data_IF_683353399350
#
_entry.id   IF_683353399350
#
_cell.length_a   1.000
_cell.length_b   1.000
_cell.length_c   1.000
_cell.angle_alpha   90.00
_cell.angle_beta   90.00
_cell.angle_gamma   90.00
#
_symmetry.space_group_name_H-M   'P 1'
#
loop_
_entity.id
_entity.type
_entity.pdbx_description
1 polymer ?
#
# COMPACT_ATOMS: atom_id res chain seq x y z
N UNK A 1 -6.66 8.50 14.59
CA UNK A 1 -5.83 8.05 13.83
C UNK A 1 -4.85 9.90 13.93
N UNK A 2 -3.83 9.76 14.65
CA UNK A 2 -3.41 10.82 14.66
C UNK A 2 -2.40 10.98 13.40
N UNK A 3 -2.29 11.58 11.87
CA UNK A 3 -1.33 11.67 11.29
C UNK A 3 -0.31 12.95 11.12
N UNK A 4 0.80 12.61 11.29
CA UNK A 4 1.20 13.98 10.92
C UNK A 4 1.23 14.45 9.36
N UNK A 5 1.36 15.52 9.32
CA UNK A 5 1.30 16.22 7.94
C UNK A 5 2.12 15.63 6.92
N UNK A 6 2.90 15.61 7.36
CA UNK A 6 4.44 14.75 6.41
C UNK A 6 3.87 13.68 5.67
N UNK A 7 2.90 12.55 6.57
CA UNK A 7 3.07 11.36 6.21
C UNK A 7 1.35 11.59 5.34
N UNK A 8 0.39 12.31 5.86
CA UNK A 8 -0.99 12.52 5.36
C UNK A 8 -1.35 12.05 4.02
N UNK A 9 -0.31 12.49 2.80
CA UNK A 9 -0.56 11.60 1.64
C UNK A 9 -0.19 10.11 1.58
N UNK A 10 0.76 9.54 2.47
CA UNK A 10 0.85 8.41 2.05
C UNK A 10 -0.21 7.83 2.74
N UNK A 11 -0.71 7.89 3.76
CA UNK A 11 -1.86 7.61 4.75
C UNK A 11 -2.63 7.52 4.25
N UNK A 12 -3.30 8.75 3.31
CA UNK A 12 -5.05 8.42 2.49
C UNK A 12 -4.29 7.37 1.12
N UNK A 13 -3.83 7.14 1.07
CA UNK A 13 -2.83 6.63 -0.42
C UNK A 13 -3.02 5.19 0.09
N UNK A 14 -2.30 4.75 1.24
CA UNK A 14 -2.31 3.24 1.66
C UNK A 14 -3.79 3.00 1.92
N UNK A 15 -4.51 3.81 2.94
CA UNK A 15 -6.05 3.40 2.89
C UNK A 15 -6.57 3.18 1.81
N UNK A 16 -6.65 3.85 0.61
CA UNK A 16 -6.89 3.54 -0.26
C UNK A 16 -6.66 2.54 -1.58
N UNK A 17 -5.79 2.02 -1.26
CA UNK A 17 -5.01 0.33 -1.73
C UNK A 17 -5.03 -0.90 -0.74
N UNK A 18 -5.47 -0.52 0.81
CA UNK A 18 -5.09 -1.37 1.68
C UNK A 18 -6.53 -3.04 1.26
N UNK A 19 -7.12 -2.58 0.63
CA UNK A 19 -7.79 -3.73 0.30
C UNK A 19 -7.20 -4.77 -1.07
N UNK A 20 -6.53 -3.71 -2.00
CA UNK A 20 -5.97 -4.34 -3.01
C UNK A 20 -4.32 -5.19 -3.48
N UNK A 21 -4.44 -6.84 -2.53
CA UNK A 21 -3.60 -7.02 -2.85
C UNK A 21 -3.70 -8.52 -3.72
N UNK A 22 -2.06 -8.53 -4.11
CA UNK A 22 -2.06 -9.95 -5.05
C UNK A 22 -2.25 -11.00 -4.18
N UNK A 23 -2.34 -11.89 -4.71
CA UNK A 23 -2.66 -13.26 -3.75
C UNK A 23 -2.27 -14.40 -4.44
N UNK A 24 -1.46 -14.98 -4.05
CA UNK A 24 -1.30 -16.60 -4.09
C UNK A 24 -0.53 -17.66 -3.09
N UNK A 25 -0.55 -18.56 -4.06
CA UNK A 25 -0.57 -20.26 -3.23
C UNK A 25 -2.07 -20.98 -3.88
N UNK A 26 -2.30 -22.14 -3.15
CA UNK A 26 -3.83 -22.58 -3.12
C UNK A 26 -4.31 -22.35 -2.19
N UNK A 27 -3.75 -21.32 -1.16
CA UNK A 27 -4.79 -20.70 0.41
C UNK A 27 -5.17 -19.46 -0.23
N UNK A 28 -4.98 -18.79 -1.45
CA UNK A 28 -4.75 -17.47 -1.47
C UNK A 28 -4.16 -16.09 -0.99
N UNK A 29 -2.79 -16.63 -0.35
CA UNK A 29 -2.12 -15.80 0.73
C UNK A 29 -1.91 -14.37 0.01
N UNK A 30 -1.91 -13.45 0.82
CA UNK A 30 -1.96 -11.88 0.37
C UNK A 30 -0.21 -11.99 0.01
N UNK A 31 0.16 -11.65 -0.90
CA UNK A 31 1.92 -11.31 -0.59
C UNK A 31 2.74 -9.80 -1.45
N UNK A 32 1.88 -9.29 -1.88
CA UNK A 32 1.95 -7.84 -1.82
C UNK A 32 0.62 -7.22 -2.68
N UNK A 33 0.88 -5.70 -2.36
CA UNK A 33 -0.22 -5.22 -2.91
C UNK A 33 -0.14 -4.79 -4.60
N UNK A 34 -1.55 -4.81 -5.29
CA UNK A 34 -1.44 -4.75 -6.67
C UNK A 34 -0.90 -3.48 -7.71
N UNK A 35 0.02 -3.40 -7.12
CA UNK A 35 0.48 -1.65 -8.09
C UNK A 35 0.33 -1.26 -9.37
N UNK A 36 -0.65 -1.76 -10.19
CA UNK A 36 -1.03 -1.46 -10.81
C UNK A 36 -2.21 -0.65 -10.83
N UNK A 37 -2.80 -1.62 -9.44
CA UNK A 37 -4.10 -0.64 -8.62
C UNK A 37 -3.91 0.39 -8.01
N UNK A 38 -2.44 0.38 -7.66
CA UNK A 38 -1.89 1.30 -6.81
C UNK A 38 -1.77 2.80 -8.15
N UNK A 39 -1.27 2.09 -9.20
CA UNK A 39 -0.78 3.25 -10.22
C UNK A 39 -2.45 3.76 -10.41
N UNK A 40 -3.01 3.11 -10.34
CA UNK A 40 -4.87 3.67 -11.23
C UNK A 40 -5.27 4.51 -9.77
N UNK A 41 -4.76 4.50 -8.93
CA UNK A 41 -5.27 5.36 -7.50
C UNK A 41 -4.86 6.29 -7.57
N UNK A 42 -3.50 6.78 -7.98
CA UNK A 42 -2.76 7.36 -7.78
C UNK A 42 -3.02 8.69 -9.29
N UNK A 43 -3.61 7.96 -10.15
CA UNK A 43 -4.37 8.61 -11.39
C UNK A 43 -5.89 9.08 -10.96
N UNK A 44 -6.64 8.47 -10.33
CA UNK A 44 -7.78 8.94 -9.95
C UNK A 44 -7.39 10.07 -8.66
N UNK A 45 -7.25 10.13 -7.73
CA UNK A 45 -6.61 10.93 -6.69
C UNK A 45 -5.72 12.12 -7.64
N UNK A 46 -5.66 12.64 -9.02
CA UNK A 46 -4.82 13.02 -9.36
C UNK A 46 -3.68 13.86 -8.63
N UNK A 47 -2.60 12.37 -7.99
CA UNK A 47 -0.90 12.63 -7.52
C UNK A 47 0.27 12.80 -8.69
N UNK A 48 0.22 14.08 -8.66
CA UNK A 48 2.02 14.47 -9.54
C UNK A 48 2.60 13.46 -9.64
N UNK A 49 2.86 12.83 -10.91
CA UNK A 49 3.93 12.20 -10.93
C UNK A 49 5.40 12.13 -10.41
N UNK A 50 5.52 13.94 -10.26
CA UNK A 50 7.07 13.93 -9.42
C UNK A 50 6.85 13.15 -8.12
N UNK A 51 6.04 12.93 -7.56
CA UNK A 51 5.40 12.54 -5.88
C UNK A 51 4.95 11.03 -6.30
N UNK A 52 4.89 10.60 -7.55
CA UNK A 52 4.68 9.45 -6.92
C UNK A 52 5.69 8.13 -6.84
N UNK A 53 6.71 8.17 -7.04
CA UNK A 53 7.72 7.82 -6.89
C UNK A 53 8.52 7.95 -5.08
N UNK A 54 8.09 8.46 -4.62
CA UNK A 54 8.05 8.66 -3.19
C UNK A 54 6.95 8.36 -2.82
N UNK A 55 5.68 8.33 -2.84
CA UNK A 55 4.80 7.41 -2.60
C UNK A 55 4.88 6.27 -2.04
N UNK A 56 5.18 5.63 -3.23
CA UNK A 56 5.33 4.36 -3.66
C UNK A 56 5.97 3.14 -3.00
N UNK A 57 6.88 4.15 -2.50
CA UNK A 57 8.47 3.75 -1.34
C UNK A 57 7.76 4.04 0.02
N UNK A 58 7.21 4.71 0.18
CA UNK A 58 6.41 5.03 1.64
C UNK A 58 5.22 4.05 1.82
N UNK A 59 4.34 3.51 0.51
CA UNK A 59 4.04 2.42 0.65
C UNK A 59 4.38 0.77 0.72
N UNK A 60 5.54 0.85 -0.11
CA UNK A 60 6.21 -0.39 0.32
C UNK A 60 7.09 -0.90 1.87
N UNK A 61 7.02 0.02 2.37
CA UNK A 61 7.71 0.32 3.89
C UNK A 61 5.80 -0.35 4.90
N UNK A 62 5.01 0.16 4.57
CA UNK A 62 4.25 -0.17 4.84
C UNK A 62 3.37 -1.39 4.34
N UNK A 63 3.77 -2.07 3.10
CA UNK A 63 3.46 -3.21 2.90
C UNK A 63 4.09 -4.45 3.71
N UNK A 64 5.60 -4.47 3.70
CA UNK A 64 6.45 -5.01 3.99
C UNK A 64 6.32 -5.18 6.27
N UNK A 65 5.62 -4.07 6.46
CA UNK A 65 5.25 -4.09 7.80
C UNK A 65 4.24 -5.08 8.43
N UNK A 66 2.64 -4.92 7.01
CA UNK A 66 1.81 -5.61 6.93
C UNK A 66 2.09 -6.93 6.80
N UNK A 67 2.74 -7.38 5.51
CA UNK A 67 2.94 -8.48 5.66
C UNK A 67 3.89 -9.54 6.59
N UNK A 68 4.64 -8.51 7.30
CA UNK A 68 5.39 -9.45 8.27
C UNK A 68 4.28 -9.55 9.42
N UNK A 69 3.71 -8.46 10.00
CA UNK A 69 2.68 -8.86 11.11
C UNK A 69 1.41 -9.98 10.53
N UNK A 70 1.22 -10.12 8.96
CA UNK A 70 0.07 -11.10 8.97
C UNK A 70 0.65 -12.47 8.88
N UNK A 71 2.54 -12.27 8.43
CA UNK A 71 2.97 -13.87 8.57
C UNK A 71 2.83 -14.25 10.38
N UNK A 72 3.39 -13.00 10.90
CA UNK A 72 3.25 -13.46 12.70
C UNK A 72 1.81 -14.05 13.38
N UNK A 73 0.56 -13.63 12.78
CA UNK A 73 -0.53 -14.05 13.40
C UNK A 73 -1.10 -15.00 13.04
N UNK A 74 -0.28 -15.85 11.61
CA UNK A 74 -0.98 -17.02 11.14
C UNK A 74 0.36 -18.18 11.83
N UNK A 75 1.41 -17.91 12.13
CA UNK A 75 1.99 -18.87 12.83
C UNK A 75 1.50 -18.85 14.35
#
# INVERSE_FOLDING_TARGET
MEVYAANASAVRLWLSVAGQWRRAGMTGLPVALDYAAVESVMNMQAIPRRQRGALLNDLRVMERVTLDVWSEQRG
#
